data_IF_824602837284
#
_entry.id   IF_824602837284
#
_cell.length_a   1.000
_cell.length_b   1.000
_cell.length_c   1.000
_cell.angle_alpha   90.00
_cell.angle_beta   90.00
_cell.angle_gamma   90.00
#
_symmetry.space_group_name_H-M   'P 1'
#
loop_
_entity.id
_entity.type
_entity.pdbx_description
1 polymer ?
#
# COMPACT_ATOMS: atom_id res chain seq x y z
N UNK A 1 3.68 30.34 4.66
CA UNK A 1 3.18 30.25 3.40
C UNK A 1 2.65 28.93 3.18
N UNK A 2 1.22 28.74 3.58
CA UNK A 2 0.61 27.30 3.49
C UNK A 2 0.55 26.48 2.08
N UNK A 3 1.32 25.90 1.51
CA UNK A 3 0.61 25.68 -0.31
C UNK A 3 -0.52 24.50 -0.41
N UNK A 4 -1.44 24.85 -0.82
CA UNK A 4 -2.61 24.29 -0.90
C UNK A 4 -3.85 24.18 -1.89
N UNK A 5 -4.43 23.19 -2.60
CA UNK A 5 -4.97 22.54 -3.68
C UNK A 5 -5.86 21.69 -3.63
N UNK A 6 -5.76 21.45 -5.00
CA UNK A 6 -6.42 20.53 -5.43
C UNK A 6 -5.65 19.34 -6.57
N UNK A 7 -5.70 18.07 -5.97
CA UNK A 7 -4.51 16.99 -7.29
C UNK A 7 -5.33 17.52 -8.55
N UNK A 8 -7.02 17.86 -8.80
CA UNK A 8 -7.14 17.58 -10.16
C UNK A 8 -6.72 19.15 -10.91
N UNK A 9 -6.31 20.55 -10.16
CA UNK A 9 -6.38 21.54 -10.87
C UNK A 9 -4.63 21.79 -10.70
N UNK A 10 -3.89 20.89 -9.97
CA UNK A 10 -2.66 20.84 -9.98
C UNK A 10 -2.00 19.52 -9.11
N UNK A 11 -1.81 18.88 -10.22
CA UNK A 11 -1.51 17.61 -10.51
C UNK A 11 -0.15 16.83 -8.94
N UNK A 12 -0.11 16.05 -8.16
CA UNK A 12 0.45 15.22 -7.50
C UNK A 12 1.88 15.79 -7.73
N UNK A 13 2.15 15.35 -8.66
CA UNK A 13 4.22 15.49 -9.20
C UNK A 13 4.26 16.45 -9.47
N UNK A 14 3.41 17.67 -10.12
CA UNK A 14 3.99 18.85 -10.61
C UNK A 14 3.71 20.02 -8.95
N UNK A 15 3.24 19.42 -7.42
CA UNK A 15 3.59 19.75 -6.52
C UNK A 15 4.44 19.39 -6.05
N UNK A 16 5.02 18.27 -6.06
CA UNK A 16 6.58 17.73 -5.21
C UNK A 16 7.85 18.46 -6.32
N UNK A 17 7.28 18.70 -7.58
CA UNK A 17 8.60 19.40 -8.23
C UNK A 17 8.74 20.44 -8.12
N UNK A 18 7.84 21.49 -7.62
CA UNK A 18 7.90 22.61 -6.77
C UNK A 18 8.34 23.07 -5.83
N UNK A 19 7.42 21.50 -4.49
CA UNK A 19 8.88 21.70 -3.61
C UNK A 19 10.31 21.37 -3.29
N UNK A 20 10.91 20.03 -4.53
CA UNK A 20 11.78 20.09 -5.06
C UNK A 20 12.57 21.11 -5.40
N UNK A 21 12.10 22.40 -6.37
CA UNK A 21 13.11 23.12 -6.80
C UNK A 21 12.73 24.30 -5.48
N UNK A 22 11.99 24.65 -4.65
CA UNK A 22 12.18 25.22 -3.48
C UNK A 22 13.02 24.46 -2.46
N UNK A 23 13.33 23.20 -2.16
CA UNK A 23 14.04 22.44 -1.39
C UNK A 23 13.33 22.58 -0.22
N UNK A 24 11.97 22.79 0.25
CA UNK A 24 11.35 22.09 1.00
C UNK A 24 11.44 21.35 2.10
N UNK A 25 11.31 21.51 3.29
CA UNK A 25 11.38 20.85 4.51
C UNK A 25 9.82 20.76 5.25
N UNK A 26 8.90 19.01 5.22
CA UNK A 26 7.58 19.88 5.58
C UNK A 26 6.78 18.19 5.71
N UNK A 27 5.28 18.26 5.90
CA UNK A 27 4.53 17.31 5.82
C UNK A 27 3.49 18.04 4.35
N UNK A 28 3.47 17.24 3.31
CA UNK A 28 2.48 17.27 2.58
C UNK A 28 1.36 16.15 2.28
N UNK A 29 -0.07 16.90 3.73
CA UNK A 29 -1.34 16.32 3.45
C UNK A 29 -2.27 15.68 2.17
N UNK A 30 -2.74 14.46 1.96
CA UNK A 30 -3.34 14.74 0.50
C UNK A 30 -4.98 13.88 1.64
N UNK A 31 -5.97 14.41 1.00
CA UNK A 31 -7.83 13.96 1.81
C UNK A 31 -8.15 13.89 0.89
N UNK A 32 -9.04 12.51 0.07
CA UNK A 32 -9.82 12.40 -0.67
C UNK A 32 -10.94 11.08 0.13
N UNK A 33 -12.35 12.01 0.17
CA UNK A 33 -13.49 11.37 1.12
C UNK A 33 -12.85 11.31 2.33
N UNK A 34 -12.80 10.06 2.73
CA UNK A 34 -12.62 9.39 3.86
C UNK A 34 -11.23 9.14 4.19
N UNK A 35 -10.62 9.09 3.20
CA UNK A 35 -9.10 8.48 2.79
C UNK A 35 -7.99 9.76 2.89
N UNK A 36 -7.35 9.97 3.94
CA UNK A 36 -6.06 10.56 4.23
C UNK A 36 -4.47 9.99 4.34
N UNK A 37 -3.99 10.78 3.48
CA UNK A 37 -2.27 10.18 3.20
C UNK A 37 -1.70 11.26 3.75
N UNK A 38 -0.22 11.29 3.94
CA UNK A 38 0.72 11.65 4.20
C UNK A 38 2.03 11.62 3.74
N UNK A 39 2.78 12.91 2.78
CA UNK A 39 4.40 12.48 2.48
C UNK A 39 4.95 13.78 3.32
N UNK A 40 5.93 12.87 3.63
CA UNK A 40 7.17 13.65 4.32
C UNK A 40 8.14 13.58 3.77
N UNK A 41 8.59 15.31 3.19
CA UNK A 41 9.26 16.00 2.70
C UNK A 41 10.77 16.24 3.52
N UNK A 42 12.10 16.17 2.73
CA UNK A 42 12.83 16.63 3.20
C UNK A 42 13.98 16.92 2.32
N UNK A 43 14.15 18.64 2.77
CA UNK A 43 14.90 19.08 1.40
C UNK A 43 14.19 19.06 -0.41
N UNK A 44 13.36 19.14 -0.81
CA UNK A 44 12.85 18.80 -1.33
C UNK A 44 12.59 17.37 -2.06
N UNK A 45 12.65 16.32 -1.23
CA UNK A 45 12.88 15.08 -1.73
C UNK A 45 11.78 14.51 -0.80
N UNK A 46 11.16 13.19 -1.05
CA UNK A 46 10.08 12.57 -0.21
C UNK A 46 10.51 11.66 -0.07
N UNK A 47 10.87 11.49 1.87
CA UNK A 47 11.56 10.76 2.55
C UNK A 47 10.76 9.80 3.34
N UNK A 48 9.34 9.80 3.25
CA UNK A 48 8.25 8.87 4.09
C UNK A 48 7.20 9.05 3.17
N UNK A 49 6.39 8.22 3.46
CA UNK A 49 4.67 8.46 2.95
C UNK A 49 3.89 7.29 4.06
N UNK A 50 2.41 7.68 4.51
CA UNK A 50 1.63 7.38 5.47
C UNK A 50 0.55 7.55 4.66
N UNK A 51 -0.58 5.73 4.77
CA UNK A 51 -1.61 5.58 4.03
C UNK A 51 -2.39 4.69 4.55
N UNK A 52 -2.73 4.55 5.85
CA UNK A 52 -3.56 3.36 6.46
C UNK A 52 -2.06 2.64 6.97
N UNK A 53 -2.22 1.35 7.03
CA UNK A 53 -1.67 0.41 7.80
C UNK A 53 -0.62 0.06 6.62
N UNK A 54 -0.25 0.80 5.44
CA UNK A 54 0.62 -0.11 4.61
C UNK A 54 1.90 0.60 4.63
N UNK A 55 3.09 -0.16 4.32
CA UNK A 55 4.34 -0.10 4.34
C UNK A 55 4.88 1.53 3.79
N UNK A 56 5.52 2.02 4.16
CA UNK A 56 5.96 3.24 3.60
C UNK A 56 6.00 3.72 1.90
N UNK A 57 6.57 2.37 1.11
CA UNK A 57 6.58 2.56 -0.24
C UNK A 57 5.33 2.07 -0.97
N UNK A 58 4.41 1.16 -0.42
CA UNK A 58 2.96 1.06 -1.01
C UNK A 58 2.08 2.33 -0.62
N UNK A 59 2.04 3.03 0.42
CA UNK A 59 1.65 4.06 1.30
C UNK A 59 2.05 5.04 -0.31
N UNK A 60 2.99 5.08 -0.49
CA UNK A 60 3.27 5.91 -1.82
C UNK A 60 2.67 5.76 -2.70
N UNK A 61 2.44 4.50 -3.09
CA UNK A 61 1.73 4.06 -4.75
C UNK A 61 0.60 4.71 -3.96
N UNK A 62 -0.06 3.69 -3.09
CA UNK A 62 -1.67 4.35 -2.78
C UNK A 62 -1.89 6.09 -2.56
N UNK A 63 -1.07 6.79 -1.70
CA UNK A 63 -1.44 8.18 -2.00
C UNK A 63 -1.63 8.84 -3.98
N UNK A 64 -0.73 8.58 -4.46
CA UNK A 64 -0.40 8.24 -6.34
C UNK A 64 -1.57 8.10 -6.66
N UNK A 65 -2.62 7.16 -6.32
CA UNK A 65 -3.64 6.71 -6.34
C UNK A 65 -5.48 7.47 -6.17
N UNK A 66 -4.84 8.11 -5.06
CA UNK A 66 -6.00 9.18 -4.34
C UNK A 66 -6.40 10.29 -5.91
N UNK A 67 -7.01 10.21 -6.50
CA UNK A 67 -7.93 10.93 -7.61
C UNK A 67 -8.89 11.74 -6.66
N UNK A 68 -9.35 13.04 -7.05
CA UNK A 68 -9.60 14.17 -6.63
C UNK A 68 -9.22 14.40 -5.03
N UNK A 69 -8.12 14.46 -4.96
CA UNK A 69 -7.54 14.45 -3.46
C UNK A 69 -7.63 16.34 -3.32
N UNK A 70 -7.86 16.56 -1.87
CA UNK A 70 -7.06 17.98 -1.59
C UNK A 70 -6.04 17.74 -1.32
N UNK A 71 -5.03 18.75 -1.22
CA UNK A 71 -3.47 18.61 -0.57
C UNK A 71 -3.27 19.72 0.43
N UNK A 72 -2.59 19.80 1.13
CA UNK A 72 -2.10 20.83 2.06
C UNK A 72 -0.71 20.42 2.15
N UNK A 73 -0.14 21.63 2.49
CA UNK A 73 1.68 21.70 3.01
C UNK A 73 1.96 22.82 3.98
N UNK A 74 2.65 21.60 4.84
CA UNK A 74 3.07 22.08 6.28
C UNK A 74 4.73 22.06 6.31
N UNK A 75 5.27 23.26 6.71
CA UNK A 75 6.44 23.34 6.39
C UNK A 75 7.17 23.02 8.20
N UNK A 76 7.87 22.25 8.21
CA UNK A 76 8.57 22.07 9.01
C UNK A 76 9.93 22.59 9.70
N UNK A 77 10.20 22.74 10.60
CA UNK A 77 12.15 23.04 11.07
C UNK A 77 12.65 21.79 10.90
N UNK A 78 12.18 20.57 11.66
CA UNK A 78 13.12 19.86 11.38
C UNK A 78 12.88 18.60 10.23
N UNK A 79 13.52 17.83 9.47
CA UNK A 79 13.20 16.81 8.83
C UNK A 79 12.44 15.51 9.22
N UNK A 80 11.39 14.93 8.79
CA UNK A 80 10.26 13.60 9.17
C UNK A 80 11.30 12.56 9.00
N UNK A 81 11.44 11.55 9.96
CA UNK A 81 12.10 10.19 9.47
C UNK A 81 12.11 10.05 8.28
N UNK A 82 13.45 9.49 7.69
CA UNK A 82 13.68 9.18 6.23
C UNK A 82 13.49 7.03 6.10
N UNK A 83 12.43 6.94 5.07
CA UNK A 83 12.50 5.48 5.19
C UNK A 83 12.39 5.13 3.59
N UNK A 84 12.13 6.35 3.42
CA UNK A 84 12.61 5.83 1.39
C UNK A 84 13.48 6.68 0.74
N UNK A 85 14.26 5.86 0.10
CA UNK A 85 15.29 6.60 -0.34
C UNK A 85 15.37 6.42 -2.11
N UNK A 86 16.24 7.31 -2.69
CA UNK A 86 16.17 7.62 -3.97
C UNK A 86 15.27 8.84 -4.62
N UNK A 87 15.32 8.76 -6.55
CA UNK A 87 14.45 9.52 -6.88
C UNK A 87 12.96 9.39 -6.74
N UNK A 88 12.00 10.43 -7.41
CA UNK A 88 10.49 9.88 -6.97
C UNK A 88 10.28 9.01 -8.28
N UNK A 89 10.85 9.14 -8.87
CA UNK A 89 10.19 7.84 -10.11
C UNK A 89 10.97 6.70 -9.81
N UNK A 90 12.06 6.48 -9.27
CA UNK A 90 13.02 5.38 -8.69
C UNK A 90 11.61 4.77 -7.58
N UNK A 91 10.91 5.50 -6.70
CA UNK A 91 9.99 5.20 -5.58
C UNK A 91 8.84 4.56 -6.29
N UNK A 92 8.22 5.62 -7.11
CA UNK A 92 6.96 5.39 -7.75
C UNK A 92 7.00 3.66 -8.37
N UNK A 93 8.12 3.38 -8.92
CA UNK A 93 8.01 2.13 -9.90
C UNK A 93 8.52 1.40 -9.23
N UNK A 94 9.55 1.49 -7.82
CA UNK A 94 9.01 0.29 -6.81
C UNK A 94 8.01 -0.06 -6.01
N UNK A 95 6.83 1.15 -6.01
CA UNK A 95 5.96 0.93 -5.19
C UNK A 95 4.63 0.16 -5.84
N UNK A 96 4.81 0.63 -7.46
CA UNK A 96 4.39 -0.70 -8.38
C UNK A 96 4.27 -1.71 -8.54
N UNK A 97 5.92 -2.05 -8.67
CA UNK A 97 6.57 -3.29 -8.34
C UNK A 97 5.87 -3.95 -6.71
N UNK A 98 5.86 -3.38 -5.80
CA UNK A 98 5.59 -4.19 -4.11
C UNK A 98 4.26 -4.27 -4.38
N UNK A 99 3.20 -3.34 -5.05
CA UNK A 99 1.84 -3.45 -5.17
C UNK A 99 1.40 -5.48 -5.83
N UNK A 100 2.21 -5.09 -7.42
CA UNK A 100 2.00 -6.27 -7.95
C UNK A 100 2.95 -7.79 -7.00
N UNK A 101 3.81 -7.34 -6.49
CA UNK A 101 4.08 -8.90 -5.42
C UNK A 101 3.07 -8.99 -4.28
N UNK A 102 2.84 -8.18 -4.23
CA UNK A 102 1.26 -7.99 -2.42
C UNK A 102 0.61 -8.95 -3.31
N UNK A 103 -0.08 -8.50 -3.97
CA UNK A 103 -1.21 -8.72 -4.92
C UNK A 103 -1.13 -10.68 -5.21
N UNK A 104 -0.04 -10.92 -5.90
CA UNK A 104 0.40 -11.97 -6.30
C UNK A 104 0.51 -12.89 -5.08
N UNK A 105 0.93 -12.19 -4.16
CA UNK A 105 1.93 -13.26 -3.21
C UNK A 105 -0.05 -14.06 -2.14
N UNK A 106 -0.83 -12.54 -2.10
CA UNK A 106 -2.47 -12.16 -1.44
C UNK A 106 -2.85 -13.72 -2.23
N UNK A 107 -2.79 -13.91 -3.77
CA UNK A 107 -3.45 -14.81 -5.12
C UNK A 107 -3.00 -16.38 -5.00
N UNK A 108 -1.66 -16.53 -4.27
CA UNK A 108 -1.02 -17.54 -3.80
C UNK A 108 -1.61 -18.02 -2.41
N UNK A 109 -1.62 -17.29 -1.09
CA UNK A 109 -1.78 -17.88 -0.58
C UNK A 109 -3.74 -18.03 -0.14
N UNK A 110 -4.19 -17.54 -0.53
CA UNK A 110 -5.51 -17.80 -1.16
C UNK A 110 -5.84 -19.14 -1.73
N UNK A 111 -5.28 -19.22 -2.81
CA UNK A 111 -5.26 -20.84 -3.58
C UNK A 111 -4.78 -21.84 -2.98
N UNK A 112 -3.88 -21.86 -1.98
CA UNK A 112 -3.27 -22.71 -1.27
C UNK A 112 -4.02 -22.61 0.12
N UNK A 113 -4.89 -22.36 1.03
CA UNK A 113 -5.62 -22.47 1.81
C UNK A 113 -7.13 -23.10 0.79
N UNK A 114 -7.24 -23.38 -0.08
CA UNK A 114 -8.23 -23.36 -0.66
C UNK A 114 -8.35 -25.52 -1.30
N UNK A 115 -7.04 -25.15 -1.58
CA UNK A 115 -6.31 -26.73 -2.08
C UNK A 115 -6.02 -27.41 -0.73
N UNK A 116 -6.04 -26.52 0.43
CA UNK A 116 -5.62 -27.23 1.88
C UNK A 116 -7.11 -27.68 2.66
N UNK A 117 -8.24 -26.55 2.21
CA UNK A 117 -9.13 -27.17 2.51
C UNK A 117 -9.89 -28.38 1.77
N UNK A 118 -9.79 -28.12 0.77
CA UNK A 118 -10.38 -29.33 -0.16
C UNK A 118 -9.61 -30.56 0.12
N UNK A 119 -8.47 -30.88 -0.04
CA UNK A 119 -7.71 -31.67 0.54
C UNK A 119 -7.82 -32.46 1.69
N UNK A 120 -8.63 -31.23 3.11
CA UNK A 120 -8.75 -32.16 4.42
C UNK A 120 -10.52 -32.53 3.85
N UNK A 121 -11.04 -32.55 2.84
CA UNK A 121 -12.72 -32.72 2.95
C UNK A 121 -12.61 -33.99 2.13
N UNK A 122 -11.63 -34.64 1.26
CA UNK A 122 -11.26 -35.57 0.29
C UNK A 122 -10.97 -36.14 1.17
N UNK A 123 -9.84 -36.50 2.75
CA UNK A 123 -9.33 -36.91 3.94
C UNK A 123 -10.30 -37.68 4.47
N UNK A 124 -11.09 -36.61 5.35
CA UNK A 124 -12.81 -36.72 5.90
C UNK A 124 -13.42 -37.70 5.55
N UNK A 125 -13.90 -37.72 3.55
CA UNK A 125 -14.97 -38.53 3.29
C UNK A 125 -14.13 -39.81 3.35
N UNK A 126 -12.82 -39.82 3.04
CA UNK A 126 -12.48 -41.00 2.82
C UNK A 126 -12.26 -41.79 4.15
N UNK A 127 -11.75 -41.54 4.65
CA UNK A 127 -11.77 -42.15 6.12
C UNK A 127 -13.30 -42.03 6.60
N UNK A 128 -14.29 -41.51 6.49
CA UNK A 128 -15.65 -42.06 6.91
C UNK A 128 -15.99 -42.73 5.58
N UNK A 129 -15.58 -43.22 4.82
CA UNK A 129 -16.23 -44.16 3.49
C UNK A 129 -15.39 -45.70 4.49
N UNK A 130 -14.03 -45.56 4.87
CA UNK A 130 -13.55 -46.65 5.00
C UNK A 130 -14.08 -46.93 6.60
N UNK A 131 -14.71 -46.33 7.51
CA UNK A 131 -15.35 -46.34 8.86
C UNK A 131 -16.59 -47.41 8.59
N UNK A 132 -17.51 -46.81 7.49
CA UNK A 132 -18.96 -47.40 7.38
C UNK A 132 -18.35 -48.31 6.65
N UNK A 133 -17.30 -48.73 5.58
CA UNK A 133 -17.25 -50.32 5.34
C UNK A 133 -16.79 -51.38 6.74
N UNK A 134 -15.60 -50.99 7.34
CA UNK A 134 -16.08 -51.89 8.69
C UNK A 134 -16.66 -51.65 9.54
N UNK A 135 -17.21 -51.16 9.70
CA UNK A 135 -18.42 -51.50 10.69
C UNK A 135 -19.68 -52.57 9.34
N UNK A 136 -19.96 -52.28 8.20
CA UNK A 136 -20.39 -53.02 7.65
C UNK A 136 -20.34 -54.87 7.85
N UNK A 137 -18.81 -55.07 7.97
CA UNK A 137 -17.69 -56.37 8.30
C UNK A 137 -18.03 -56.87 8.99
N UNK A 138 -18.44 -56.12 10.66
CA UNK A 138 -18.69 -56.60 12.08
C UNK A 138 -20.25 -57.43 12.24
N UNK A 139 -20.55 -58.87 11.65
CA UNK A 139 -22.07 -58.92 11.97
C UNK A 139 -22.77 -58.93 13.30
#
# INVERSE_FOLDING_TARGET
MTLRGSVQDFPLRAVLDLLGQTKKTGELQLRADDRVGALGIAGGRVVTAVFAEEEPLLALGAIFALEGAEFEFTPWDDAPPSNLEGTLDELLRKADQAKKQAEEARRKAEAEREAARKKAEEEREAERKRLEELRALIP
#
